data_IF_478814574587
#
_entry.id   IF_478814574587
#
_cell.length_a   1.000
_cell.length_b   1.000
_cell.length_c   1.000
_cell.angle_alpha   90.00
_cell.angle_beta   90.00
_cell.angle_gamma   90.00
#
_symmetry.space_group_name_H-M   'P 1'
#
loop_
_entity.id
_entity.type
_entity.pdbx_description
1 polymer ?
#
# COMPACT_ATOMS: atom_id res chain seq x y z
N UNK A 1 11.55 -15.56 2.04
CA UNK A 1 11.73 -14.93 0.68
C UNK A 1 11.88 -13.34 1.12
N UNK A 2 12.08 -12.25 0.22
CA UNK A 2 11.99 -11.13 0.43
C UNK A 2 10.73 -11.06 -0.98
N UNK A 3 10.06 -10.10 -0.38
CA UNK A 3 8.91 -9.55 -1.45
C UNK A 3 9.00 -8.29 -2.01
N UNK A 4 10.74 -7.41 -2.23
CA UNK A 4 10.74 -6.36 -2.13
C UNK A 4 10.72 -6.33 -3.85
N UNK A 5 11.22 -7.22 -4.78
CA UNK A 5 11.08 -7.52 -6.20
C UNK A 5 9.13 -7.25 -6.88
N UNK A 6 8.38 -8.14 -5.84
CA UNK A 6 7.02 -8.14 -5.65
C UNK A 6 6.31 -6.81 -5.79
N UNK A 7 6.52 -5.90 -4.61
CA UNK A 7 6.08 -4.54 -4.59
C UNK A 7 6.79 -3.88 -5.21
N UNK A 8 7.86 -4.06 -5.82
CA UNK A 8 8.45 -2.84 -6.56
C UNK A 8 7.98 -3.44 -7.99
N UNK A 9 7.32 -4.26 -8.49
CA UNK A 9 6.95 -4.53 -9.61
C UNK A 9 4.75 -4.02 -9.32
N UNK A 10 4.57 -3.91 -8.39
CA UNK A 10 2.97 -3.76 -8.04
C UNK A 10 3.15 -1.72 -8.05
N UNK A 11 4.33 -1.21 -7.08
CA UNK A 11 4.56 0.40 -7.27
C UNK A 11 4.62 0.75 -8.99
N UNK A 12 5.30 -0.03 -9.91
CA UNK A 12 5.06 0.36 -10.87
C UNK A 12 3.75 0.42 -11.51
N UNK A 13 2.67 -0.60 -11.08
CA UNK A 13 1.45 -0.79 -12.08
C UNK A 13 0.57 0.07 -11.18
N UNK A 14 1.19 0.79 -9.59
CA UNK A 14 0.28 1.93 -8.94
C UNK A 14 0.77 3.18 -9.72
N UNK A 15 1.89 3.38 -10.27
CA UNK A 15 2.12 4.27 -10.82
C UNK A 15 1.51 4.61 -11.94
N UNK A 16 1.23 3.66 -13.16
CA UNK A 16 1.15 3.87 -14.30
C UNK A 16 -0.54 3.90 -14.16
N UNK A 17 -1.32 3.51 -13.10
CA UNK A 17 -2.58 3.56 -12.91
C UNK A 17 -3.23 5.05 -11.96
N UNK A 18 -2.23 5.72 -11.32
CA UNK A 18 -2.84 6.81 -10.62
C UNK A 18 -2.30 8.09 -11.30
N UNK A 19 -1.86 8.58 -12.61
CA UNK A 19 -1.49 9.37 -13.39
C UNK A 19 -1.67 10.88 -12.75
N UNK A 20 -3.19 10.93 -12.05
CA UNK A 20 -3.56 12.10 -11.61
C UNK A 20 -2.93 12.90 -10.22
N UNK A 21 -2.22 11.70 -9.56
CA UNK A 21 -1.77 11.66 -8.36
C UNK A 21 -0.48 11.79 -7.95
N UNK A 22 0.15 12.96 -7.23
CA UNK A 22 1.46 13.21 -7.06
C UNK A 22 1.90 12.02 -6.03
N UNK A 23 3.02 11.38 -6.38
CA UNK A 23 3.12 9.90 -5.40
C UNK A 23 4.85 9.63 -4.99
N UNK A 24 4.95 9.68 -3.52
CA UNK A 24 6.47 9.22 -3.23
C UNK A 24 6.45 8.13 -2.87
N UNK A 25 7.55 7.90 -3.09
CA UNK A 25 7.73 6.03 -2.22
C UNK A 25 8.87 6.42 -1.13
N UNK A 26 8.08 5.79 -0.11
CA UNK A 26 8.88 6.13 1.05
C UNK A 26 9.92 4.91 1.37
N UNK A 27 11.10 5.09 2.03
CA UNK A 27 11.98 4.24 2.29
C UNK A 27 12.32 4.08 3.26
N UNK A 28 11.75 3.91 4.23
CA UNK A 28 12.34 4.03 5.65
C UNK A 28 13.13 3.08 6.64
N UNK A 29 13.74 3.12 6.86
CA UNK A 29 14.69 2.10 7.65
C UNK A 29 14.31 2.32 9.41
N UNK A 30 14.22 3.66 9.83
CA UNK A 30 14.20 4.36 10.84
C UNK A 30 12.49 4.46 11.56
N UNK A 31 11.41 4.57 10.51
CA UNK A 31 10.27 4.58 10.88
C UNK A 31 9.42 3.54 10.88
N UNK A 32 9.44 1.83 11.80
CA UNK A 32 8.43 1.51 12.05
C UNK A 32 6.61 1.37 11.54
N UNK A 33 6.57 1.02 10.71
CA UNK A 33 5.05 0.99 10.13
C UNK A 33 4.30 2.02 8.99
N UNK A 34 5.15 2.42 8.62
CA UNK A 34 5.17 3.98 8.29
C UNK A 34 4.47 3.65 6.68
N UNK A 35 3.37 3.56 6.22
CA UNK A 35 3.23 2.82 4.55
C UNK A 35 4.33 3.45 3.81
N UNK A 36 4.09 2.68 2.30
CA UNK A 36 5.22 2.53 1.27
C UNK A 36 5.13 3.99 0.93
N UNK A 37 3.54 4.29 0.71
CA UNK A 37 3.88 5.72 -0.55
C UNK A 37 3.13 6.46 0.31
N UNK A 38 3.22 8.24 -0.14
CA UNK A 38 2.50 9.04 0.36
C UNK A 38 2.10 9.29 -1.13
N UNK A 39 0.64 10.24 -1.11
CA UNK A 39 0.10 10.48 -2.62
C UNK A 39 -0.71 11.84 -2.05
N UNK A 40 -0.76 12.55 -3.00
CA UNK A 40 -0.92 13.96 -3.15
C UNK A 40 -1.88 13.83 -4.25
N UNK A 41 -3.61 14.35 -4.41
CA UNK A 41 -4.54 14.60 -5.46
C UNK A 41 -5.36 16.17 -5.10
N UNK A 42 -6.07 16.04 -6.12
CA UNK A 42 -6.68 17.62 -5.65
C UNK A 42 -7.79 17.65 -4.47
N UNK A 43 -7.89 16.12 -3.64
CA UNK A 43 -9.33 16.34 -3.34
C UNK A 43 -8.15 16.15 -1.57
N UNK A 44 -7.09 16.14 -1.78
CA UNK A 44 -6.35 15.64 -0.30
C UNK A 44 -4.84 14.96 -0.45
N UNK A 45 -4.90 14.37 0.80
CA UNK A 45 -3.39 13.28 0.94
C UNK A 45 -3.87 12.20 1.67
N UNK A 46 -3.23 10.61 0.90
CA UNK A 46 -3.32 9.84 1.41
C UNK A 46 -2.17 8.95 1.30
N UNK A 47 -2.11 7.59 2.27
CA UNK A 47 -0.52 7.21 2.26
C UNK A 47 -1.61 5.82 1.65
N UNK A 48 -0.34 4.53 1.06
CA UNK A 48 -0.66 3.79 0.72
C UNK A 48 -0.01 2.48 1.24
N UNK A 49 -0.44 1.42 1.58
CA UNK A 49 -0.04 0.72 1.68
C UNK A 49 0.53 -0.75 0.91
N UNK A 50 1.64 -1.29 0.72
CA UNK A 50 1.71 -2.18 -0.81
C UNK A 50 2.11 -3.34 -0.34
N UNK A 51 0.88 -4.69 -0.27
CA UNK A 51 1.72 -5.47 -0.32
C UNK A 51 0.88 -6.66 -1.47
N UNK A 52 2.19 -7.54 -1.81
CA UNK A 52 2.04 -8.50 -2.81
C UNK A 52 2.72 -9.50 -1.92
N UNK A 53 1.97 -10.51 -1.87
CA UNK A 53 2.05 -11.85 -0.91
C UNK A 53 1.39 -12.78 -2.01
N UNK A 54 1.87 -14.55 -1.46
CA UNK A 54 0.43 -15.17 -1.44
C UNK A 54 -0.73 -15.44 -0.63
N UNK A 55 -0.80 -14.57 0.18
CA UNK A 55 -1.95 -14.46 1.28
C UNK A 55 -3.61 -14.24 0.40
N UNK A 56 -4.69 -14.30 0.76
CA UNK A 56 -5.67 -14.43 0.41
C UNK A 56 -6.11 -12.62 1.03
N UNK A 57 -5.73 -12.67 1.83
CA UNK A 57 -5.93 -11.19 2.57
C UNK A 57 -4.92 -9.93 3.02
N UNK A 58 -4.75 -9.17 2.63
CA UNK A 58 -3.30 -8.42 3.14
C UNK A 58 -3.26 -8.64 4.66
N UNK A 59 -1.90 -8.99 5.03
CA UNK A 59 -1.20 -9.35 5.96
C UNK A 59 -0.17 -8.14 6.83
N UNK A 60 -0.82 -6.99 7.88
CA UNK A 60 -0.04 -6.51 8.18
C UNK A 60 0.92 -6.40 9.67
N UNK A 61 1.57 -5.69 9.38
CA UNK A 61 2.59 -6.37 11.10
C UNK A 61 1.99 -5.74 11.87
N UNK A 62 2.50 -5.70 13.42
CA UNK A 62 1.56 -4.94 14.56
C UNK A 62 2.18 -3.56 13.95
N UNK A 63 3.38 -3.68 13.98
CA UNK A 63 3.87 -1.57 13.88
C UNK A 63 2.75 -0.98 12.51
N UNK A 64 2.34 -1.56 11.58
CA UNK A 64 1.49 -1.22 10.98
C UNK A 64 0.40 -0.62 11.13
N UNK A 65 -0.20 -2.25 11.84
CA UNK A 65 -1.63 -1.59 12.65
C UNK A 65 -1.54 -0.51 13.18
N UNK A 66 -0.81 -0.29 14.26
CA UNK A 66 -0.18 1.10 15.10
C UNK A 66 -0.40 2.01 13.99
N UNK A 67 0.66 1.71 13.35
CA UNK A 67 0.67 3.29 12.71
C UNK A 67 -0.94 3.66 11.96
N UNK A 68 -1.09 3.11 11.34
CA UNK A 68 -2.26 3.18 10.21
C UNK A 68 -3.56 3.59 11.10
N UNK A 69 -3.59 2.84 12.25
CA UNK A 69 -4.73 3.30 13.25
C UNK A 69 -4.74 4.46 13.97
N UNK A 70 -3.94 5.03 14.24
CA UNK A 70 -3.20 6.42 14.84
C UNK A 70 -3.79 7.10 13.94
N UNK A 71 -2.95 7.17 12.44
CA UNK A 71 -3.22 7.98 11.51
C UNK A 71 -5.03 8.69 11.13
N UNK A 72 -5.15 7.39 10.79
CA UNK A 72 -6.85 7.07 10.80
C UNK A 72 -7.69 8.38 11.99
N UNK A 73 -7.17 7.83 12.83
CA UNK A 73 -7.90 8.39 13.93
C UNK A 73 -7.41 9.48 14.26
N UNK A 74 -6.25 10.09 13.83
CA UNK A 74 -6.24 11.78 13.40
C UNK A 74 -6.78 12.76 12.82
N UNK A 75 -7.89 11.45 11.60
CA UNK A 75 -8.42 11.98 10.74
C UNK A 75 -7.05 12.05 8.91
N UNK A 76 -6.99 10.76 8.92
CA UNK A 76 -5.86 10.63 7.76
C UNK A 76 -6.82 9.91 7.10
N UNK A 77 -6.01 9.37 5.84
CA UNK A 77 -6.86 8.22 4.58
C UNK A 77 -5.26 7.87 4.45
N UNK A 78 -5.90 6.05 4.97
CA UNK A 78 -4.25 5.03 4.17
C UNK A 78 -5.85 4.00 3.48
N UNK A 79 -4.66 3.81 2.08
CA UNK A 79 -5.62 2.72 1.45
C UNK A 79 -4.24 1.39 1.56
N UNK A 80 -4.78 0.29 1.27
CA UNK A 80 -3.94 -0.57 1.34
C UNK A 80 -4.16 -1.65 0.18
N UNK A 81 -3.52 -1.56 -0.87
CA UNK A 81 -3.19 -2.29 -2.53
C UNK A 81 -2.96 -3.90 -2.21
N UNK A 82 -3.09 -4.63 -2.53
CA UNK A 82 -3.02 -5.97 -2.12
C UNK A 82 -3.03 -6.80 -3.76
N UNK A 83 -1.96 -7.35 -3.65
CA UNK A 83 -2.03 -8.07 -4.63
C UNK A 83 -1.31 -9.41 -4.20
N UNK A 84 -2.69 -10.88 -4.39
CA UNK A 84 -2.19 -11.99 -4.39
C UNK A 84 -1.75 -12.98 -5.62
N UNK A 85 -0.89 -13.35 -5.13
CA UNK A 85 0.50 -13.75 -6.33
C UNK A 85 -0.20 -15.25 -6.34
N UNK A 86 -1.10 -16.06 -5.69
CA UNK A 86 -1.44 -16.95 -5.51
C UNK A 86 -2.07 -17.61 -7.02
N UNK A 87 -3.05 -16.11 -7.08
CA UNK A 87 -4.12 -16.29 -8.45
C UNK A 87 -3.16 -16.28 -9.49
N UNK A 88 -3.71 -16.67 -10.64
CA UNK A 88 -2.76 -17.14 -11.82
C UNK A 88 -2.93 -15.77 -12.25
N UNK A 89 -2.13 -15.27 -13.36
CA UNK A 89 -1.80 -13.92 -13.97
C UNK A 89 -2.86 -13.64 -14.76
N UNK A 90 -3.56 -14.52 -15.19
CA UNK A 90 -4.80 -13.57 -15.91
C UNK A 90 -5.83 -13.01 -15.15
N UNK A 91 -5.88 -13.95 -13.91
CA UNK A 91 -6.78 -13.84 -13.06
C UNK A 91 -6.26 -12.79 -11.74
N UNK A 92 -5.19 -12.53 -11.56
CA UNK A 92 -4.76 -11.90 -10.64
C UNK A 92 -4.85 -9.76 -10.73
N UNK A 93 -5.77 -9.69 -9.54
CA UNK A 93 -6.34 -7.89 -9.36
C UNK A 93 -5.39 -7.67 -8.59
N UNK A 94 -5.27 -6.33 -8.17
CA UNK A 94 -4.91 -5.40 -7.19
C UNK A 94 -6.51 -5.02 -6.50
N UNK A 95 -6.64 -5.31 -5.45
CA UNK A 95 -8.19 -4.90 -4.85
C UNK A 95 -7.36 -4.25 -3.61
N UNK A 96 -8.03 -3.25 -3.81
CA UNK A 96 -8.25 -1.75 -2.80
C UNK A 96 -9.43 -2.23 -1.24
N UNK A 97 -8.20 -1.63 -0.51
CA UNK A 97 -8.91 -2.20 1.29
C UNK A 97 -8.69 -0.46 1.62
N UNK A 98 -9.53 -0.08 2.23
CA UNK A 98 -9.67 1.34 2.84
C UNK A 98 -9.78 0.92 4.06
N UNK A 99 -8.90 0.72 5.41
CA UNK A 99 -8.87 0.78 6.83
C UNK A 99 -9.65 1.96 7.51
N UNK A 100 -10.90 1.86 8.31
CA UNK A 100 -11.55 2.50 8.96
C UNK A 100 -11.65 2.69 10.32
#
# INVERSE_FOLDING_TARGET
MSNKNNESLLWQKVKKGLVDCFLTRIESSTINGIPDIHGVHKSGVFWIELKSDNSKFPKLNKWQIVWINRYIKAGGIVFILHENLDNPLSKRRIKLYRPV
#
